data_IF_050223346632
#
_entry.id   IF_050223346632
#
_cell.length_a   1.000
_cell.length_b   1.000
_cell.length_c   1.000
_cell.angle_alpha   90.00
_cell.angle_beta   90.00
_cell.angle_gamma   90.00
#
_symmetry.space_group_name_H-M   'P 1'
#
loop_
_entity.id
_entity.type
_entity.pdbx_description
1 polymer ?
#
# COMPACT_ATOMS: atom_id res chain seq x y z
N UNK A 1 -1.32 7.18 -41.97
CA UNK A 1 0.01 7.20 -41.08
C UNK A 1 0.00 7.86 -40.30
N UNK A 2 -0.45 7.41 -39.34
CA UNK A 2 -0.51 8.57 -37.59
C UNK A 2 -0.60 6.91 -36.68
N UNK A 3 0.59 6.08 -36.41
CA UNK A 3 0.88 5.22 -35.90
C UNK A 3 1.79 5.43 -34.77
N UNK A 4 2.99 6.70 -34.93
CA UNK A 4 3.96 6.34 -34.27
C UNK A 4 4.10 6.92 -32.94
N UNK A 5 2.52 7.69 -32.49
CA UNK A 5 2.79 8.72 -31.50
C UNK A 5 2.12 8.05 -30.15
N UNK A 6 2.48 6.75 -29.97
CA UNK A 6 1.46 6.22 -29.06
C UNK A 6 2.44 5.45 -28.28
N UNK A 7 3.36 4.75 -28.74
CA UNK A 7 4.20 3.83 -28.55
C UNK A 7 5.59 5.19 -26.83
N UNK A 8 5.65 6.37 -27.36
CA UNK A 8 6.45 6.78 -26.62
C UNK A 8 5.73 7.59 -25.65
N UNK A 9 4.44 7.17 -25.30
CA UNK A 9 3.80 7.38 -24.02
C UNK A 9 4.05 6.47 -23.25
N UNK A 10 3.90 5.19 -23.64
CA UNK A 10 4.02 4.13 -22.65
C UNK A 10 5.13 4.30 -21.73
N UNK A 11 6.41 4.41 -22.18
CA UNK A 11 7.13 4.29 -21.29
C UNK A 11 7.07 5.70 -19.85
N UNK A 12 6.09 6.29 -19.89
CA UNK A 12 6.22 7.48 -19.23
C UNK A 12 6.21 7.45 -17.35
N UNK A 13 5.03 6.05 -17.58
CA UNK A 13 4.49 5.62 -16.01
C UNK A 13 5.43 5.21 -15.44
N UNK A 14 6.82 4.64 -15.68
CA UNK A 14 7.80 3.98 -15.18
C UNK A 14 9.05 5.12 -15.30
N UNK A 15 8.82 6.49 -15.78
CA UNK A 15 9.89 7.31 -15.67
C UNK A 15 10.33 7.33 -14.21
N UNK A 16 11.28 6.89 -14.27
CA UNK A 16 12.43 7.20 -12.57
C UNK A 16 12.03 8.42 -11.67
N UNK A 17 11.61 7.93 -11.13
CA UNK A 17 11.49 9.39 -9.67
C UNK A 17 12.51 10.01 -9.64
N UNK A 18 12.71 11.23 -9.05
CA UNK A 18 14.26 11.34 -8.40
C UNK A 18 14.13 10.53 -7.19
N UNK A 19 15.59 10.10 -7.35
CA UNK A 19 16.27 8.85 -5.94
C UNK A 19 15.31 9.34 -4.78
N UNK A 20 15.57 10.73 -4.26
CA UNK A 20 14.86 11.29 -2.94
C UNK A 20 13.56 10.61 -2.64
N UNK A 21 12.74 10.85 -3.63
CA UNK A 21 11.30 10.85 -3.65
C UNK A 21 10.80 9.39 -3.26
N UNK A 22 11.81 8.50 -4.26
CA UNK A 22 11.49 6.89 -4.02
C UNK A 22 11.65 6.26 -2.51
N UNK A 23 12.83 6.92 -1.84
CA UNK A 23 13.19 6.79 -0.80
C UNK A 23 12.11 7.15 0.78
N UNK A 24 11.73 8.41 0.39
CA UNK A 24 10.24 8.67 1.16
C UNK A 24 9.03 7.94 1.06
N UNK A 25 9.10 7.09 0.04
CA UNK A 25 7.54 6.01 0.11
C UNK A 25 8.02 4.92 0.53
N UNK A 26 9.66 4.33 0.78
CA UNK A 26 9.98 2.99 0.95
C UNK A 26 9.29 2.92 2.63
N UNK A 27 9.52 3.75 3.48
CA UNK A 27 9.82 3.56 4.91
C UNK A 27 7.80 3.29 5.13
N UNK A 28 7.03 4.27 4.62
CA UNK A 28 5.45 4.21 5.15
C UNK A 28 4.86 3.42 4.14
N UNK A 29 5.50 2.65 3.03
CA UNK A 29 5.00 1.33 2.73
C UNK A 29 5.67 -0.06 3.62
N UNK A 30 6.69 -0.36 4.17
CA UNK A 30 7.34 -1.14 5.18
C UNK A 30 6.28 -1.03 6.51
N UNK A 31 6.02 0.10 7.05
CA UNK A 31 5.12 0.56 8.05
C UNK A 31 4.08 -0.02 8.45
N UNK A 32 3.57 0.77 7.17
CA UNK A 32 2.20 0.83 6.79
C UNK A 32 1.69 -0.98 6.23
N UNK A 33 2.00 -1.91 5.96
CA UNK A 33 2.62 -3.61 5.51
C UNK A 33 1.98 -4.04 6.64
N UNK A 34 2.28 -3.53 8.12
CA UNK A 34 1.75 -4.15 9.54
C UNK A 34 0.48 -3.90 10.04
N UNK A 35 -0.05 -1.79 9.23
CA UNK A 35 -1.16 -1.76 9.43
C UNK A 35 -2.22 -2.39 10.06
N UNK A 36 -3.24 -2.94 10.91
CA UNK A 36 -4.27 -3.70 10.87
C UNK A 36 -5.18 -2.97 11.94
N UNK A 37 -6.45 -3.01 11.12
CA UNK A 37 -7.83 -2.86 11.27
C UNK A 37 -8.69 -3.65 11.27
N UNK A 38 -9.08 -3.85 12.26
CA UNK A 38 -10.07 -5.10 12.75
C UNK A 38 -9.75 -6.44 11.99
N UNK A 39 -8.32 -6.62 11.73
CA UNK A 39 -8.20 -7.72 11.42
C UNK A 39 -7.70 -7.70 10.19
N UNK A 40 -7.95 -7.24 9.58
CA UNK A 40 -7.55 -6.71 7.99
C UNK A 40 -5.91 -5.88 7.46
N UNK A 41 -4.83 -5.97 6.71
CA UNK A 41 -3.84 -4.97 6.80
C UNK A 41 -3.97 -4.10 5.42
N UNK A 42 -5.19 -3.38 4.76
CA UNK A 42 -5.37 -2.88 3.95
C UNK A 42 -4.65 -1.71 3.50
N UNK A 43 -3.70 -1.41 4.13
CA UNK A 43 -3.05 0.10 4.18
C UNK A 43 -1.52 -0.26 2.96
N UNK A 44 -0.99 -1.14 3.58
CA UNK A 44 0.78 -1.60 3.33
C UNK A 44 0.59 -1.66 1.34
N UNK A 45 -0.63 -1.96 0.99
CA UNK A 45 -0.38 -2.63 -0.10
C UNK A 45 -1.17 -1.70 -1.17
N UNK A 46 -2.40 -0.85 -0.62
CA UNK A 46 -2.97 0.31 -0.99
C UNK A 46 -2.15 1.62 -1.16
N UNK A 47 -0.88 1.64 -0.24
CA UNK A 47 0.44 2.73 -0.56
C UNK A 47 1.39 2.17 -1.38
N UNK A 48 1.41 1.02 -1.38
CA UNK A 48 2.56 0.43 -2.73
C UNK A 48 1.99 0.75 -4.15
N UNK A 49 1.08 0.07 -4.24
CA UNK A 49 0.03 0.39 -5.47
C UNK A 49 0.26 2.10 -5.92
N UNK A 50 -0.66 2.67 -5.18
CA UNK A 50 -0.38 3.76 -5.79
C UNK A 50 0.48 5.59 -5.24
N UNK A 51 1.71 4.73 -4.72
CA UNK A 51 3.01 5.96 -4.63
C UNK A 51 4.00 5.14 -5.16
N UNK A 52 3.90 3.66 -5.14
CA UNK A 52 5.30 3.02 -5.64
C UNK A 52 5.03 1.73 -6.29
N UNK A 53 4.50 1.45 -7.51
CA UNK A 53 3.89 0.52 -7.99
C UNK A 53 5.32 -0.20 -9.07
N UNK A 54 6.35 -0.66 -8.12
CA UNK A 54 7.73 -0.80 -8.88
C UNK A 54 8.53 -2.12 -8.33
N UNK A 55 9.94 -2.36 -8.81
CA UNK A 55 9.79 -3.89 -7.95
C UNK A 55 10.47 -3.29 -6.59
N UNK A 56 11.30 -1.89 -6.38
CA UNK A 56 11.30 -1.58 -5.10
C UNK A 56 10.26 -1.22 -4.06
N UNK A 57 9.68 -0.87 -4.73
CA UNK A 57 8.19 -0.92 -3.55
C UNK A 57 7.81 -1.90 -3.12
N UNK A 58 7.76 -3.15 -4.40
CA UNK A 58 7.40 -4.60 -4.04
C UNK A 58 8.14 -4.80 -2.95
N UNK A 59 9.86 -4.92 -3.04
CA UNK A 59 10.82 -5.50 -2.01
C UNK A 59 10.48 -4.54 -0.43
N UNK A 60 9.66 -3.18 -0.43
CA UNK A 60 9.68 -2.51 0.59
C UNK A 60 8.27 -3.49 1.46
N UNK A 61 7.31 -3.76 0.72
CA UNK A 61 6.35 -4.01 0.80
C UNK A 61 6.51 -5.62 1.48
N UNK A 62 7.23 -6.00 0.66
CA UNK A 62 7.70 -7.91 1.06
C UNK A 62 8.31 -7.66 2.41
N UNK A 63 9.20 -6.95 2.51
CA UNK A 63 10.20 -6.65 3.94
C UNK A 63 9.24 -6.17 4.73
N UNK A 64 7.84 -5.49 4.70
CA UNK A 64 7.16 -4.97 6.26
C UNK A 64 6.36 -6.27 6.26
N UNK A 65 5.90 -6.96 5.07
CA UNK A 65 4.61 -8.06 5.16
C UNK A 65 5.38 -9.30 5.96
N UNK A 66 6.31 -9.83 5.66
CA UNK A 66 7.17 -10.95 6.37
C UNK A 66 7.80 -10.30 7.46
N UNK A 67 7.97 -9.42 8.01
CA UNK A 67 7.87 -8.84 9.43
C UNK A 67 6.84 -9.19 10.22
N UNK A 68 5.83 -9.00 9.86
CA UNK A 68 4.58 -9.36 10.50
C UNK A 68 4.06 -10.91 10.36
N UNK A 69 4.87 -11.69 10.09
CA UNK A 69 4.59 -13.22 9.66
C UNK A 69 4.47 -13.32 8.21
N UNK A 70 4.29 -15.39 8.55
CA UNK A 70 3.72 -16.01 7.28
C UNK A 70 2.41 -15.33 6.65
N UNK A 71 1.29 -14.92 7.57
CA UNK A 71 -0.10 -14.50 6.82
C UNK A 71 0.06 -13.17 6.32
N UNK A 72 1.60 -12.35 6.03
CA UNK A 72 2.01 -11.40 4.79
C UNK A 72 2.40 -11.90 3.79
N UNK A 73 2.30 -13.03 3.71
CA UNK A 73 2.40 -14.13 1.81
C UNK A 73 1.85 -13.67 0.65
N UNK A 74 0.44 -13.29 1.62
CA UNK A 74 -0.89 -13.27 0.75
C UNK A 74 -0.53 -11.74 0.05
N UNK A 75 -0.54 -10.67 1.00
CA UNK A 75 -0.10 -9.27 0.44
C UNK A 75 1.07 -9.49 -0.43
N UNK A 76 1.86 -10.02 -0.36
CA UNK A 76 3.13 -9.81 -1.91
C UNK A 76 2.56 -10.77 -2.81
N UNK A 77 2.03 -11.96 -2.48
CA UNK A 77 1.20 -12.35 -4.10
C UNK A 77 0.17 -11.50 -4.33
N UNK A 78 -1.25 -10.98 -3.84
CA UNK A 78 -1.20 -9.93 -4.38
C UNK A 78 -0.81 -8.39 -5.27
N UNK A 79 0.33 -8.59 -4.56
CA UNK A 79 1.19 -7.21 -4.72
C UNK A 79 1.96 -7.42 -6.56
N UNK A 80 2.15 -8.96 -6.30
CA UNK A 80 2.93 -9.65 -7.62
C UNK A 80 1.89 -9.51 -8.80
N UNK A 81 0.61 -10.04 -8.37
CA UNK A 81 -0.73 -10.49 -9.31
C UNK A 81 -0.86 -8.61 -9.98
N UNK A 82 -0.66 -7.81 -9.15
CA UNK A 82 -1.26 -6.39 -9.34
C UNK A 82 -0.18 -5.42 -9.91
N UNK A 83 0.95 -5.86 -10.01
CA UNK A 83 2.28 -5.91 -10.47
C UNK A 83 1.93 -5.99 -12.20
N UNK A 84 1.90 -7.66 -12.66
CA UNK A 84 1.65 -8.47 -13.26
C UNK A 84 0.12 -7.84 -14.39
N UNK A 85 -0.90 -7.19 -13.67
CA UNK A 85 -1.34 -6.95 -14.39
C UNK A 85 -1.28 -5.50 -14.81
N UNK A 86 -0.71 -4.77 -14.02
CA UNK A 86 -0.17 -3.44 -14.57
C UNK A 86 0.98 -3.26 -15.99
N UNK A 87 1.32 -4.31 -15.85
CA UNK A 87 2.49 -4.43 -16.93
C UNK A 87 1.66 -4.60 -18.58
N UNK A 88 1.03 -5.59 -18.37
CA UNK A 88 -0.03 -6.00 -19.53
C UNK A 88 -1.25 -5.05 -20.10
N UNK A 89 -1.46 -4.17 -18.90
CA UNK A 89 -2.55 -3.32 -18.76
C UNK A 89 -2.46 -1.63 -18.93
N UNK A 90 -2.67 -1.01 -19.45
CA UNK A 90 -2.95 0.11 -19.19
C UNK A 90 -3.97 1.10 -18.32
N UNK A 91 -4.05 0.71 -16.81
CA UNK A 91 -4.96 0.97 -16.19
C UNK A 91 -5.15 2.69 -15.71
N UNK A 92 -6.18 2.89 -15.90
CA UNK A 92 -6.11 4.52 -15.47
C UNK A 92 -6.54 4.08 -13.90
N UNK A 93 -6.45 5.22 -12.72
CA UNK A 93 -6.55 5.32 -11.73
C UNK A 93 -7.63 4.49 -10.80
N UNK A 94 -8.96 4.55 -11.43
CA UNK A 94 -10.29 3.81 -10.91
C UNK A 94 -9.75 2.97 -11.13
N UNK A 95 -9.70 2.04 -12.54
CA UNK A 95 -9.71 0.82 -12.86
C UNK A 95 -8.55 0.19 -11.92
N UNK A 96 -7.18 0.73 -11.68
CA UNK A 96 -6.28 0.47 -10.94
C UNK A 96 -6.72 0.28 -10.02
N UNK A 97 -7.63 0.92 -9.09
CA UNK A 97 -8.53 0.68 -7.57
C UNK A 97 -8.78 -0.27 -7.46
N UNK A 98 -10.39 -0.53 -8.95
CA UNK A 98 -10.43 -1.49 -8.53
C UNK A 98 -10.25 -2.71 -8.56
N UNK A 99 -9.11 -2.82 -9.65
CA UNK A 99 -8.51 -3.80 -9.44
C UNK A 99 -7.44 -4.55 -8.75
N UNK A 100 -6.85 -3.40 -7.57
CA UNK A 100 -6.31 -3.71 -6.75
C UNK A 100 -7.16 -4.37 -5.73
N UNK A 101 -8.39 -3.97 -5.21
CA UNK A 101 -9.65 -4.16 -4.33
C UNK A 101 -9.62 -5.82 -4.89
N UNK A 102 -10.14 -5.98 -5.70
CA UNK A 102 -10.58 -6.99 -6.67
C UNK A 102 -9.57 -8.33 -6.36
N UNK A 103 -8.04 -7.79 -6.54
CA UNK A 103 -6.79 -8.71 -6.14
C UNK A 103 -6.74 -8.97 -4.51
N UNK A 104 -6.93 -7.85 -4.21
CA UNK A 104 -6.68 -7.90 -2.50
C UNK A 104 -8.60 -9.14 -1.96
N UNK A 105 -9.40 -8.66 -2.31
CA UNK A 105 -10.52 -9.38 -2.12
C UNK A 105 -10.01 -10.98 -2.44
N UNK A 106 -9.79 -11.65 -3.75
CA UNK A 106 -9.33 -12.59 -4.05
C UNK A 106 -8.63 -13.34 -3.28
N UNK A 107 -7.20 -12.70 -2.99
CA UNK A 107 -6.40 -13.28 -2.41
C UNK A 107 -6.97 -13.51 -0.59
N UNK A 108 -7.79 -12.77 -0.02
CA UNK A 108 -8.12 -13.11 1.12
C UNK A 108 -9.59 -14.06 1.01
N UNK A 109 -9.87 -14.17 0.18
CA UNK A 109 -10.81 -15.43 -0.29
C UNK A 109 -10.13 -16.76 -0.22
N UNK A 110 -9.01 -16.70 -1.41
CA UNK A 110 -8.49 -17.77 -1.30
C UNK A 110 -7.54 -18.14 0.27
N UNK A 111 -7.02 -17.14 1.09
CA UNK A 111 -6.26 -17.66 2.00
C UNK A 111 -6.89 -18.34 3.03
N UNK A 112 -8.86 -17.98 3.22
CA UNK A 112 -9.50 -18.42 3.89
C UNK A 112 -9.75 -19.99 3.41
N UNK A 113 -9.42 -20.38 2.50
CA UNK A 113 -9.54 -21.82 1.74
C UNK A 113 -9.06 -23.11 2.91
N UNK A 114 -7.77 -22.16 2.99
CA UNK A 114 -6.99 -22.91 3.74
C UNK A 114 -6.94 -23.26 5.47
N UNK A 115 -7.38 -21.61 6.03
CA UNK A 115 -7.19 -21.73 7.71
C UNK A 115 -9.02 -21.62 8.02
N UNK A 116 -9.85 -20.88 7.84
CA UNK A 116 -11.16 -20.81 8.51
C UNK A 116 -12.28 -20.63 7.36
N UNK A 117 -12.56 -21.67 6.83
CA UNK A 117 -14.02 -21.25 5.25
C UNK A 117 -15.21 -20.76 6.45
N UNK A 118 -15.38 -19.80 6.47
CA UNK A 118 -17.00 -19.08 7.04
C UNK A 118 -17.04 -17.77 6.26
N UNK A 119 -18.76 -17.65 6.52
CA UNK A 119 -19.14 -16.18 5.58
C UNK A 119 -18.70 -14.79 6.19
N UNK A 120 -18.40 -15.15 7.57
CA UNK A 120 -17.54 -13.35 8.58
C UNK A 120 -16.21 -13.21 7.63
N UNK A 121 -15.25 -14.58 7.29
CA UNK A 121 -14.21 -14.31 6.60
C UNK A 121 -14.06 -14.15 5.27
N UNK A 122 -15.33 -14.31 4.39
CA UNK A 122 -15.55 -14.08 3.39
C UNK A 122 -15.92 -12.46 3.40
N UNK A 123 -17.05 -12.53 4.40
CA UNK A 123 -16.99 -10.47 4.14
C UNK A 123 -15.74 -9.77 4.77
N UNK A 124 -15.39 -9.67 5.70
CA UNK A 124 -13.91 -9.26 6.07
C UNK A 124 -13.34 -9.55 4.50
N UNK A 125 -13.13 -10.47 3.67
CA UNK A 125 -11.97 -10.57 2.86
C UNK A 125 -12.67 -9.23 1.78
N UNK A 126 -13.78 -9.51 1.64
CA UNK A 126 -14.26 -8.04 0.42
C UNK A 126 -14.76 -7.18 1.39
N UNK A 127 -14.86 -6.79 2.30
CA UNK A 127 -14.07 -5.68 2.69
C UNK A 127 -12.89 -4.87 3.01
N UNK A 128 -12.39 -5.58 3.41
CA UNK A 128 -10.52 -5.87 2.96
C UNK A 128 -10.33 -5.29 1.52
N UNK A 129 -10.92 -6.21 0.41
CA UNK A 129 -10.38 -5.33 -0.73
C UNK A 129 -11.08 -4.02 -1.14
N UNK A 130 -12.51 -3.60 -1.06
CA UNK A 130 -12.72 -2.71 -0.90
C UNK A 130 -12.14 -1.33 -0.47
N UNK A 131 -11.53 -1.52 1.12
CA UNK A 131 -11.00 -0.73 1.61
C UNK A 131 -10.09 -0.83 1.01
N UNK A 132 -8.84 -1.26 0.48
CA UNK A 132 -7.91 -1.34 -0.35
C UNK A 132 -7.46 -0.58 -1.27
N UNK A 133 -9.15 -0.80 -2.25
CA UNK A 133 -9.52 -0.20 -3.48
C UNK A 133 -9.50 1.15 -3.00
N UNK A 134 -10.50 1.91 -2.49
CA UNK A 134 -10.48 2.82 -1.81
C UNK A 134 -9.02 3.83 -1.38
N UNK A 135 -8.48 2.96 -0.73
CA UNK A 135 -7.41 3.88 0.12
C UNK A 135 -6.39 3.83 -1.06
N UNK A 136 -6.09 3.49 -2.14
CA UNK A 136 -5.05 2.98 -3.19
C UNK A 136 -5.62 4.58 -3.86
N UNK A 137 -6.91 4.76 -4.34
CA UNK A 137 -8.12 5.80 -4.93
C UNK A 137 -7.06 7.11 -4.29
N UNK A 138 -7.33 6.89 -2.94
CA UNK A 138 -6.88 8.40 -1.65
C UNK A 138 -5.52 8.74 -1.81
N UNK A 139 -4.73 7.65 -1.56
CA UNK A 139 -3.09 7.68 -1.74
C UNK A 139 -2.81 7.91 -3.05
N UNK A 140 -3.37 7.78 -4.52
CA UNK A 140 -3.19 8.52 -5.66
C UNK A 140 -3.40 9.59 -5.97
N UNK A 141 -3.82 10.90 -5.11
CA UNK A 141 -3.22 11.99 -4.71
C UNK A 141 -2.18 12.34 -4.15
N UNK A 142 -1.40 11.48 -3.61
CA UNK A 142 0.00 12.27 -3.27
C UNK A 142 0.62 11.90 -3.85
N UNK A 143 0.71 10.87 -5.16
CA UNK A 143 1.21 10.48 -6.51
C UNK A 143 2.66 11.44 -6.43
N UNK A 144 1.72 12.52 -6.74
CA UNK A 144 3.40 13.80 -7.67
C UNK A 144 3.53 14.42 -6.41
N UNK A 145 3.51 14.83 -5.41
CA UNK A 145 3.79 15.56 -4.44
C UNK A 145 4.75 15.20 -3.78
N UNK A 146 5.72 16.14 -2.75
CA UNK A 146 6.62 15.64 -1.69
C UNK A 146 5.37 14.73 -0.77
N UNK A 147 6.67 14.13 0.05
CA UNK A 147 5.04 13.80 0.56
C UNK A 147 5.87 14.35 2.28
N UNK A 148 6.03 15.50 2.73
CA UNK A 148 6.04 16.57 3.72
C UNK A 148 4.68 17.77 3.38
N UNK A 149 4.45 17.66 4.28
CA UNK A 149 3.25 19.08 3.89
C UNK A 149 3.71 20.25 3.52
N UNK A 150 2.96 20.85 2.69
CA UNK A 150 2.95 22.54 2.01
C UNK A 150 2.51 23.88 2.48
N UNK A 151 2.28 25.10 2.43
CA UNK A 151 1.83 26.05 3.50
C UNK A 151 0.23 25.82 2.75
N UNK A 152 0.13 25.54 1.65
CA UNK A 152 -1.04 25.29 0.51
C UNK A 152 -1.58 24.39 0.05
N UNK A 153 -1.48 23.65 1.05
CA UNK A 153 -2.12 22.12 0.40
C UNK A 153 -3.56 21.79 0.49
N UNK A 154 -4.72 20.89 -0.48
CA UNK A 154 -5.51 20.87 -0.32
C UNK A 154 -6.47 20.17 0.78
N UNK A 155 -7.15 20.13 1.19
CA UNK A 155 -7.57 19.19 2.30
C UNK A 155 -7.52 17.83 2.38
N UNK A 156 -8.04 17.04 1.29
CA UNK A 156 -8.12 15.84 0.38
C UNK A 156 -6.43 15.40 1.00
N UNK A 157 -5.50 15.95 0.36
CA UNK A 157 -4.16 15.68 0.47
C UNK A 157 -3.50 15.88 1.75
N UNK A 158 -3.96 16.73 2.52
CA UNK A 158 -3.40 16.57 3.98
C UNK A 158 -4.49 15.49 5.16
N UNK A 159 -5.42 15.10 4.84
CA UNK A 159 -6.44 13.70 4.89
C UNK A 159 -5.48 12.48 4.58
N UNK A 160 -4.74 12.55 2.92
CA UNK A 160 -4.29 11.24 2.85
C UNK A 160 -3.01 11.14 3.34
N UNK A 161 -2.07 12.71 3.95
CA UNK A 161 -0.81 11.82 4.55
C UNK A 161 -1.27 12.03 6.00
N UNK A 162 -2.55 12.74 7.24
CA UNK A 162 -2.87 11.53 8.39
C UNK A 162 -3.30 10.29 8.41
N UNK A 163 -4.11 9.77 7.53
CA UNK A 163 -3.76 8.47 6.79
C UNK A 163 -2.91 7.23 6.70
N UNK A 164 -1.69 8.33 5.93
CA UNK A 164 -0.99 7.75 5.88
C UNK A 164 0.04 7.68 6.84
N UNK A 165 0.30 8.54 7.87
CA UNK A 165 1.12 8.96 8.83
C UNK A 165 0.07 8.10 10.46
N UNK A 166 -1.15 7.82 10.71
CA UNK A 166 -1.70 7.32 11.36
C UNK A 166 -1.53 5.33 10.96
N UNK A 167 -1.75 5.24 9.72
CA UNK A 167 -1.25 4.07 9.08
C UNK A 167 0.21 3.24 9.43
N UNK A 168 1.39 4.20 9.23
CA UNK A 168 2.72 3.62 9.65
C UNK A 168 2.51 4.13 11.43
N UNK A 169 2.38 4.59 12.22
CA UNK A 169 2.04 4.77 13.21
C UNK A 169 1.90 3.71 13.72
N UNK A 170 0.41 3.07 13.32
CA UNK A 170 -0.14 1.81 13.85
C UNK A 170 0.80 0.32 13.44
N UNK A 171 1.57 0.26 11.90
CA UNK A 171 1.67 -0.68 11.56
C UNK A 171 3.51 -0.61 12.70
N UNK A 172 4.19 0.48 13.11
CA UNK A 172 5.31 0.57 13.59
C UNK A 172 4.91 -0.70 15.23
N UNK A 173 3.74 -0.47 15.62
CA UNK A 173 3.30 -1.76 16.64
C UNK A 173 3.53 -2.99 16.26
N UNK A 174 3.20 -3.57 15.46
CA UNK A 174 4.25 -5.05 14.71
C UNK A 174 5.27 -5.21 14.57
N UNK A 175 6.22 -3.88 14.83
CA UNK A 175 7.22 -4.15 15.46
C UNK A 175 8.20 -4.14 16.44
N UNK A 176 8.43 -5.40 17.33
CA UNK A 176 8.72 -5.21 18.71
C UNK A 176 10.26 -5.38 18.83
N UNK A 177 10.78 -4.09 19.16
CA UNK A 177 12.14 -4.20 19.88
C UNK A 177 12.20 -5.09 21.24
N UNK A 178 13.38 -5.85 21.35
CA UNK A 178 14.07 -6.79 22.65
C UNK A 178 14.31 -5.35 23.29
N UNK A 179 14.08 -5.12 24.77
CA UNK A 179 13.46 -6.10 25.63
C UNK A 179 11.69 -6.32 25.39
N UNK A 180 11.08 -5.86 24.45
CA UNK A 180 9.64 -6.38 24.64
C UNK A 180 9.16 -4.85 24.15
N UNK A 181 9.52 -3.56 23.94
CA UNK A 181 9.36 -2.91 23.65
C UNK A 181 8.55 -2.29 22.29
N UNK A 182 7.33 -2.18 22.31
CA UNK A 182 6.58 -2.01 20.43
C UNK A 182 7.14 -0.75 20.51
N UNK A 183 7.65 -0.39 18.86
CA UNK A 183 8.20 0.49 18.30
C UNK A 183 7.44 1.81 18.18
N UNK A 184 6.14 1.56 18.39
CA UNK A 184 5.30 2.75 18.71
C UNK A 184 4.88 3.70 19.84
N UNK A 185 5.31 3.01 20.60
CA UNK A 185 5.38 3.56 22.00
C UNK A 185 6.76 4.32 22.62
N UNK A 186 7.93 4.19 21.55
CA UNK A 186 9.14 4.91 21.15
C UNK A 186 8.61 5.87 20.22
N UNK A 187 8.00 5.74 19.46
CA UNK A 187 7.56 6.80 18.10
C UNK A 187 6.78 7.71 18.96
N UNK A 188 6.15 7.50 19.61
CA UNK A 188 4.88 8.08 20.89
C UNK A 188 5.38 9.37 21.32
N UNK A 189 6.96 8.45 22.45
CA UNK A 189 7.49 9.51 23.20
C UNK A 189 8.50 10.47 22.85
N UNK A 190 9.00 9.90 21.03
CA UNK A 190 9.71 10.76 20.42
C UNK A 190 8.74 12.56 20.13
N UNK A 191 7.70 11.92 19.53
CA UNK A 191 6.66 13.12 19.50
C UNK A 191 6.11 14.28 20.30
N UNK A 192 5.90 13.34 21.77
CA UNK A 192 5.84 14.09 22.71
C UNK A 192 6.90 15.03 23.29
N UNK A 193 8.22 14.88 22.98
CA UNK A 193 9.15 15.70 23.38
C UNK A 193 10.05 16.51 22.41
#
# INVERSE_FOLDING_TARGET
MKMTATAGRRARIMTARPAGRAFGAILPIIFAANAEVAGMKPFGLSLFGALMPSPVGFAALAAGSLAGGLDGLRYILCAAAFLALGFFFNLDRITAAAALGAITAAGGIFSMLWHTPGILAAAASLCEGVTAGLLFYFFGTLRSEPLLPTEHESAEKLAARLVMAGACAAGLGGFVVPPGIHLNILFGMLILM
#
